data_IF_341426313807
#
_entry.id   IF_341426313807
#
_cell.length_a   1.000
_cell.length_b   1.000
_cell.length_c   1.000
_cell.angle_alpha   90.00
_cell.angle_beta   90.00
_cell.angle_gamma   90.00
#
_symmetry.space_group_name_H-M   'P 1'
#
loop_
_entity.id
_entity.type
_entity.pdbx_description
1 polymer ?
#
# COMPACT_ATOMS: atom_id res chain seq x y z
N UNK A 1 49.66 54.63 -2.01
CA UNK A 1 49.30 55.65 -1.47
C UNK A 1 47.95 56.14 -2.09
N UNK A 2 46.45 55.98 -1.09
CA UNK A 2 45.97 57.08 -0.47
C UNK A 2 44.69 57.97 -1.26
N UNK A 3 43.70 57.40 -1.13
CA UNK A 3 42.50 57.97 -1.46
C UNK A 3 41.81 58.61 -0.44
N UNK A 4 41.52 59.90 -0.53
CA UNK A 4 40.85 60.92 0.52
C UNK A 4 40.28 61.67 -0.08
N UNK A 5 39.27 61.88 -0.59
CA UNK A 5 38.15 63.20 -0.56
C UNK A 5 37.07 63.26 -0.74
N UNK A 6 35.88 62.72 0.62
CA UNK A 6 34.40 63.71 0.66
C UNK A 6 34.85 64.83 0.28
N UNK A 7 33.86 65.53 -0.23
CA UNK A 7 32.30 66.34 0.16
C UNK A 7 31.76 67.11 -0.91
N UNK A 8 30.29 67.58 -0.37
CA UNK A 8 29.36 68.24 -0.92
C UNK A 8 28.66 68.45 -1.84
N UNK A 9 27.13 67.73 -1.95
CA UNK A 9 26.21 68.65 -2.31
C UNK A 9 26.32 70.25 -3.30
N UNK A 10 25.11 69.25 -4.46
CA UNK A 10 24.29 70.26 -5.12
C UNK A 10 23.08 69.93 -4.88
N UNK A 11 22.22 70.32 -4.80
CA UNK A 11 20.53 70.31 -4.43
C UNK A 11 19.93 71.16 -5.88
N UNK A 12 18.76 70.22 -6.21
CA UNK A 12 18.04 71.04 -6.86
C UNK A 12 16.56 70.55 -6.64
N UNK A 13 15.84 71.34 -5.82
CA UNK A 13 14.72 72.39 -6.78
C UNK A 13 13.40 71.30 -6.65
N UNK A 14 12.51 71.34 -6.13
CA UNK A 14 11.05 70.73 -6.55
C UNK A 14 10.78 71.33 -7.94
N UNK A 15 10.79 70.14 -8.43
CA UNK A 15 9.83 70.30 -9.78
C UNK A 15 8.89 69.54 -9.69
N UNK A 16 7.24 69.10 -9.45
CA UNK A 16 6.34 68.45 -9.56
C UNK A 16 5.81 68.03 -10.70
N UNK A 17 6.64 66.50 -11.16
CA UNK A 17 5.95 66.10 -11.81
C UNK A 17 6.44 64.62 -12.00
N UNK A 18 6.27 62.96 -12.33
CA UNK A 18 6.75 62.31 -12.46
C UNK A 18 6.70 61.38 -11.20
N UNK A 19 5.65 61.07 -10.64
CA UNK A 19 5.40 59.67 -10.38
C UNK A 19 3.95 59.05 -10.72
N UNK A 20 3.85 59.08 -12.22
CA UNK A 20 2.72 57.99 -13.16
C UNK A 20 3.01 56.43 -12.21
N UNK A 21 1.52 55.79 -11.28
CA UNK A 21 1.08 54.50 -10.93
C UNK A 21 1.24 53.53 -12.10
N UNK A 22 2.14 53.12 -12.31
CA UNK A 22 1.69 52.15 -13.23
C UNK A 22 0.74 50.91 -12.86
N UNK A 23 -0.27 51.36 -12.89
CA UNK A 23 -1.44 50.14 -12.67
C UNK A 23 -2.46 50.28 -13.60
N UNK A 24 -2.90 49.68 -14.89
CA UNK A 24 -3.78 49.26 -15.38
C UNK A 24 -3.80 49.41 -16.90
N UNK A 25 -4.09 48.11 -17.64
CA UNK A 25 -5.14 48.09 -18.68
C UNK A 25 -6.41 47.20 -17.78
N UNK A 26 -7.62 47.44 -18.30
CA UNK A 26 -8.55 46.99 -17.70
C UNK A 26 -8.44 45.68 -18.80
N UNK A 27 -8.25 44.59 -18.13
CA UNK A 27 -8.86 43.27 -19.00
C UNK A 27 -10.09 42.68 -18.52
N UNK A 28 -10.93 41.94 -19.28
CA UNK A 28 -12.05 41.96 -18.97
C UNK A 28 -11.88 40.89 -17.58
N UNK A 29 -12.98 41.19 -16.79
CA UNK A 29 -13.06 40.09 -15.35
C UNK A 29 -13.17 38.55 -15.84
N UNK A 30 -12.04 38.10 -16.25
CA UNK A 30 -11.78 36.45 -15.97
C UNK A 30 -10.25 36.55 -15.70
N UNK A 31 -9.84 35.43 -14.41
CA UNK A 31 -8.11 35.62 -14.31
C UNK A 31 -7.71 36.65 -13.34
N UNK A 32 -8.03 36.40 -12.31
CA UNK A 32 -7.11 37.23 -11.14
C UNK A 32 -5.85 36.46 -10.95
N UNK A 33 -4.86 36.88 -11.09
CA UNK A 33 -3.13 36.56 -10.60
C UNK A 33 -3.43 35.75 -9.74
N UNK A 34 -2.74 34.12 -9.93
CA UNK A 34 -2.74 33.47 -8.85
C UNK A 34 -1.71 33.45 -7.90
N UNK A 35 -1.57 33.36 -6.73
CA UNK A 35 -0.46 33.51 -6.00
C UNK A 35 1.05 32.57 -5.95
N UNK A 36 2.13 32.89 -6.78
CA UNK A 36 3.41 31.96 -7.00
C UNK A 36 3.78 31.01 -5.67
N UNK A 37 3.09 31.28 -4.47
CA UNK A 37 3.28 30.22 -3.56
C UNK A 37 1.71 29.85 -3.47
N UNK A 38 1.71 28.37 -3.81
CA UNK A 38 0.48 27.83 -3.38
C UNK A 38 0.97 26.85 -2.54
N UNK A 39 -0.07 26.73 -1.60
CA UNK A 39 0.23 26.23 -0.41
C UNK A 39 -0.02 24.36 -0.97
N UNK A 40 0.83 23.89 -0.30
CA UNK A 40 1.90 22.54 -0.33
C UNK A 40 0.67 21.64 -0.19
N UNK A 41 -0.12 21.24 -1.55
CA UNK A 41 -1.18 20.11 -1.20
C UNK A 41 -1.22 19.42 -0.39
N UNK A 42 -2.08 18.91 0.71
CA UNK A 42 -1.73 17.79 1.77
C UNK A 42 -1.11 16.57 1.47
N UNK A 43 -0.55 16.09 2.34
CA UNK A 43 0.27 15.08 2.06
C UNK A 43 -0.45 13.70 1.01
N UNK A 44 -0.81 13.68 -0.76
CA UNK A 44 -1.34 12.98 -1.12
C UNK A 44 -0.83 11.32 -0.48
N UNK A 45 -1.43 11.01 -0.07
CA UNK A 45 -1.87 9.63 0.12
C UNK A 45 -1.60 8.62 -1.31
N UNK A 46 -0.52 7.73 -1.26
CA UNK A 46 -0.27 7.15 -2.84
C UNK A 46 -1.57 6.55 -2.86
N UNK A 47 -1.88 7.09 -4.21
CA UNK A 47 -3.08 6.51 -4.64
C UNK A 47 -3.34 4.86 -5.08
N UNK A 48 -1.85 4.36 -4.66
CA UNK A 48 -2.17 2.71 -5.16
C UNK A 48 -1.91 2.03 -3.93
N UNK A 49 -2.05 2.71 -2.70
CA UNK A 49 -2.05 1.54 -1.51
C UNK A 49 -0.05 1.40 -1.20
N UNK A 50 0.70 1.29 -2.03
CA UNK A 50 1.92 1.13 -2.16
C UNK A 50 2.67 2.11 -0.88
N UNK A 51 3.53 1.53 -0.26
CA UNK A 51 5.11 2.40 0.61
C UNK A 51 5.84 3.01 -0.38
N UNK A 52 5.94 4.29 -0.25
CA UNK A 52 7.23 4.89 -1.31
C UNK A 52 7.53 5.85 -0.19
N UNK A 53 9.15 5.35 0.45
CA UNK A 53 9.53 6.31 1.52
C UNK A 53 10.30 7.65 0.52
N UNK A 54 10.26 8.12 1.24
CA UNK A 54 11.25 9.53 0.98
C UNK A 54 12.43 9.63 1.51
N UNK A 55 13.68 9.91 1.00
CA UNK A 55 14.84 9.74 1.85
C UNK A 55 15.27 11.01 2.84
N UNK A 56 15.59 10.21 3.64
CA UNK A 56 15.99 11.24 4.62
C UNK A 56 17.96 10.92 4.88
N UNK A 57 18.37 10.82 4.07
CA UNK A 57 19.73 11.53 3.56
C UNK A 57 20.90 10.43 4.66
N UNK A 58 20.57 9.75 5.85
CA UNK A 58 21.03 8.82 6.36
C UNK A 58 21.15 7.25 5.98
N UNK A 59 22.28 6.76 5.65
CA UNK A 59 22.19 5.38 5.04
C UNK A 59 21.27 4.55 5.64
N UNK A 60 21.85 4.35 6.78
CA UNK A 60 20.87 3.32 7.54
C UNK A 60 19.78 3.45 7.71
N UNK A 61 19.22 4.64 7.76
CA UNK A 61 17.53 4.87 7.87
C UNK A 61 17.25 4.69 6.48
N UNK A 62 17.79 5.24 5.43
CA UNK A 62 17.27 5.30 4.22
C UNK A 62 17.15 2.96 3.42
N UNK A 63 18.36 2.72 3.91
CA UNK A 63 17.94 1.19 3.81
C UNK A 63 16.99 0.64 4.66
N UNK A 64 16.43 0.96 5.87
CA UNK A 64 15.41 0.35 6.87
C UNK A 64 14.28 0.72 6.50
N UNK A 65 13.80 2.06 5.63
CA UNK A 65 13.01 2.48 5.11
C UNK A 65 12.68 1.51 3.84
N UNK A 66 13.95 1.13 2.78
CA UNK A 66 13.63 0.74 1.86
C UNK A 66 13.37 -1.10 2.21
N UNK A 67 13.90 -2.01 3.27
CA UNK A 67 13.66 -2.84 3.80
C UNK A 67 12.02 -2.95 4.27
N UNK A 68 11.36 -2.16 4.99
CA UNK A 68 10.16 -2.15 5.51
C UNK A 68 9.27 -1.96 4.02
N UNK A 69 9.67 -1.27 3.02
CA UNK A 69 9.12 -0.88 1.59
C UNK A 69 9.18 -2.13 0.83
N UNK A 70 10.07 -2.93 0.63
CA UNK A 70 10.43 -4.14 0.32
C UNK A 70 8.69 -5.33 0.40
N UNK A 71 9.12 -5.21 1.77
CA UNK A 71 8.45 -6.50 2.55
C UNK A 71 7.00 -6.27 2.04
N UNK A 72 6.63 -4.90 2.43
CA UNK A 72 5.29 -4.44 2.58
C UNK A 72 4.54 -4.41 1.72
N UNK A 73 5.69 -3.91 0.31
CA UNK A 73 4.86 -4.12 -1.27
C UNK A 73 4.53 -5.08 -1.81
N UNK A 74 5.45 -6.65 -1.68
CA UNK A 74 5.40 -7.80 -1.25
C UNK A 74 3.68 -8.06 -0.89
N UNK A 75 3.75 -8.07 0.40
CA UNK A 75 2.89 -8.56 1.13
C UNK A 75 1.63 -7.98 0.46
N UNK A 76 1.58 -6.31 0.52
CA UNK A 76 0.43 -5.80 -0.37
C UNK A 76 0.13 -6.59 -1.47
N UNK A 77 1.13 -6.51 -2.65
CA UNK A 77 0.49 -7.54 -3.52
C UNK A 77 0.46 -8.62 -3.58
N UNK A 78 0.67 -9.67 -2.61
CA UNK A 78 0.24 -10.76 -2.28
C UNK A 78 -1.47 -11.18 -1.84
N UNK A 79 -1.86 -9.97 -0.88
CA UNK A 79 -3.26 -9.32 -0.70
C UNK A 79 -4.37 -9.39 -1.74
N UNK A 80 -3.48 -8.50 -2.39
CA UNK A 80 -4.51 -8.06 -4.08
C UNK A 80 -4.80 -9.18 -4.90
N UNK A 81 -3.37 -9.55 -4.72
CA UNK A 81 -4.01 -11.25 -5.47
C UNK A 81 -4.98 -12.11 -4.72
N UNK A 82 -4.57 -12.43 -3.63
CA UNK A 82 -5.84 -13.17 -3.10
C UNK A 82 -6.69 -12.74 -2.93
N UNK A 83 -7.11 -11.43 -3.00
CA UNK A 83 -8.37 -10.52 -3.16
C UNK A 83 -9.48 -10.69 -4.20
N UNK A 84 -8.31 -10.39 -5.28
CA UNK A 84 -9.19 -10.73 -6.61
C UNK A 84 -9.22 -11.87 -6.76
N UNK A 85 -8.56 -13.15 -6.60
CA UNK A 85 -8.89 -14.60 -6.27
C UNK A 85 -10.08 -14.82 -5.92
N UNK A 86 -10.51 -14.31 -4.62
CA UNK A 86 -11.76 -14.77 -4.18
C UNK A 86 -12.93 -14.11 -4.45
N UNK A 87 -13.26 -12.69 -5.06
CA UNK A 87 -14.02 -11.79 -5.99
C UNK A 87 -14.33 -12.75 -7.62
N UNK A 88 -12.95 -13.41 -8.11
CA UNK A 88 -12.90 -14.30 -9.75
C UNK A 88 -14.06 -15.53 -8.93
N UNK A 89 -13.74 -16.38 -7.82
CA UNK A 89 -14.16 -17.24 -7.55
C UNK A 89 -15.50 -17.67 -7.13
N UNK A 90 -15.78 -15.97 -6.60
CA UNK A 90 -17.41 -15.47 -6.40
C UNK A 90 -18.23 -15.56 -7.26
N UNK A 91 -17.72 -14.41 -8.45
CA UNK A 91 -18.58 -14.36 -10.01
C UNK A 91 -18.82 -15.80 -10.19
N UNK A 92 -17.28 -16.93 -10.28
CA UNK A 92 -17.87 -18.04 -10.85
C UNK A 92 -18.89 -18.79 -10.50
N UNK A 93 -19.15 -19.17 -9.19
CA UNK A 93 -19.71 -19.61 -8.41
C UNK A 93 -21.43 -19.15 -7.71
N UNK A 94 -21.51 -17.70 -8.25
CA UNK A 94 -22.20 -16.61 -7.80
C UNK A 94 -22.96 -16.88 -6.37
N UNK A 95 -21.41 -17.07 -5.42
CA UNK A 95 -21.58 -17.08 -3.93
C UNK A 95 -21.48 -15.74 -3.34
N UNK A 96 -22.09 -14.87 -3.52
CA UNK A 96 -22.18 -13.45 -3.25
C UNK A 96 -22.55 -13.06 -2.36
N UNK A 97 -21.52 -12.96 -1.38
CA UNK A 97 -22.33 -12.07 -0.12
C UNK A 97 -21.40 -10.80 0.08
N UNK A 98 -22.41 -9.78 0.75
CA UNK A 98 -22.19 -8.28 0.28
C UNK A 98 -21.26 -7.92 1.32
N UNK A 99 -19.89 -8.62 2.00
CA UNK A 99 -19.45 -7.60 2.72
C UNK A 99 -17.73 -8.55 3.19
N UNK A 100 -18.30 -9.78 3.34
CA UNK A 100 -16.82 -10.40 4.13
C UNK A 100 -15.75 -11.58 2.88
N UNK A 101 -14.88 -11.88 3.11
CA UNK A 101 -13.99 -12.64 2.47
C UNK A 101 -14.66 -14.37 2.63
N UNK A 102 -15.30 -14.58 2.77
CA UNK A 102 -16.13 -15.94 3.08
C UNK A 102 -15.99 -17.19 2.01
N UNK A 103 -15.82 -18.16 2.35
CA UNK A 103 -15.23 -19.07 1.16
C UNK A 103 -16.22 -20.55 1.13
N UNK A 104 -17.06 -20.66 2.68
CA UNK A 104 -17.65 -21.12 2.85
C UNK A 104 -18.75 -22.05 2.10
N UNK A 105 -19.66 -20.30 1.44
CA UNK A 105 -20.86 -20.27 1.15
C UNK A 105 -20.21 -21.32 -0.39
N UNK A 106 -19.04 -20.74 -1.25
CA UNK A 106 -18.62 -21.03 -2.27
C UNK A 106 -17.86 -22.08 -2.37
N UNK A 107 -17.47 -23.25 -0.92
CA UNK A 107 -16.98 -23.95 -1.63
C UNK A 107 -18.09 -25.07 -1.56
N UNK A 108 -19.34 -24.98 -0.27
CA UNK A 108 -20.80 -25.28 -0.26
C UNK A 108 -21.26 -25.55 -1.89
N UNK A 109 -21.48 -24.52 -2.49
CA UNK A 109 -22.58 -24.89 -3.63
C UNK A 109 -21.11 -25.32 -4.78
N UNK A 110 -19.70 -25.49 -4.81
CA UNK A 110 -18.82 -26.08 -5.62
C UNK A 110 -19.41 -27.95 -4.84
N UNK A 111 -19.09 -28.34 -4.19
CA UNK A 111 -19.74 -29.38 -3.41
C UNK A 111 -21.16 -30.23 -4.21
N UNK A 112 -22.27 -29.40 -3.95
CA UNK A 112 -23.73 -29.62 -4.41
C UNK A 112 -23.62 -29.79 -6.03
N UNK A 113 -22.92 -28.76 -6.82
CA UNK A 113 -23.08 -28.81 -8.19
C UNK A 113 -22.21 -30.03 -8.66
N UNK A 114 -21.07 -31.18 -8.00
CA UNK A 114 -20.25 -31.68 -8.65
C UNK A 114 -20.75 -32.99 -7.43
N UNK A 115 -21.80 -32.74 -6.98
CA UNK A 115 -22.24 -34.44 -5.73
C UNK A 115 -22.50 -35.55 -6.66
N UNK A 116 -22.76 -35.67 -7.19
CA UNK A 116 -23.06 -36.80 -8.35
C UNK A 116 -22.02 -37.39 -9.20
N UNK A 117 -21.05 -36.86 -9.31
CA UNK A 117 -19.75 -37.07 -9.90
C UNK A 117 -18.57 -36.99 -9.56
N UNK A 118 -18.20 -36.23 -8.19
CA UNK A 118 -16.96 -36.00 -7.77
C UNK A 118 -17.48 -35.76 -6.29
N UNK A 119 -16.66 -36.06 -5.77
CA UNK A 119 -16.74 -36.16 -3.98
C UNK A 119 -15.47 -34.66 -4.31
N UNK A 120 -16.51 -33.42 -3.95
CA UNK A 120 -15.21 -32.75 -3.49
C UNK A 120 -14.62 -32.15 -2.39
N UNK A 121 -13.38 -31.97 -1.76
CA UNK A 121 -13.50 -32.00 0.16
C UNK A 121 -12.12 -31.16 -0.18
N UNK A 122 -12.27 -29.84 0.97
CA UNK A 122 -11.11 -29.24 1.48
C UNK A 122 -10.19 -30.27 2.13
N UNK A 123 -9.13 -29.60 1.91
CA UNK A 123 -7.80 -31.19 2.54
C UNK A 123 -6.92 -29.92 3.33
N UNK A 124 -6.21 -29.98 4.52
CA UNK A 124 -5.50 -28.93 4.85
C UNK A 124 -4.23 -30.01 5.06
N UNK A 125 -3.23 -29.20 4.41
CA UNK A 125 -1.56 -29.96 5.17
C UNK A 125 -0.29 -28.78 5.60
N UNK A 126 -0.59 -29.10 7.21
CA UNK A 126 0.22 -27.80 7.87
C UNK A 126 -0.86 -26.22 7.00
N UNK A 127 -0.18 -25.59 6.81
CA UNK A 127 -0.54 -23.93 6.55
C UNK A 127 -1.62 -23.96 4.92
N UNK A 128 -1.05 -25.27 4.32
CA UNK A 128 -1.61 -25.48 3.20
C UNK A 128 -2.91 -25.64 3.39
N UNK A 129 -4.06 -24.96 2.37
CA UNK A 129 -5.53 -25.85 2.19
C UNK A 129 -5.19 -26.05 0.71
N UNK A 130 -6.61 -26.39 -0.24
CA UNK A 130 -6.89 -26.90 -0.92
C UNK A 130 -8.17 -28.00 -1.38
N UNK A 131 -8.25 -28.04 -2.52
CA UNK A 131 -9.50 -28.34 -2.62
C UNK A 131 -9.18 -30.27 -3.22
N UNK A 132 -9.54 -31.32 -2.66
CA UNK A 132 -9.52 -32.21 -3.59
C UNK A 132 -10.93 -32.62 -4.12
N UNK A 133 -10.18 -33.29 -5.55
CA UNK A 133 -11.40 -33.75 -6.00
C UNK A 133 -11.25 -35.04 -6.55
N UNK A 134 -11.97 -35.92 -6.26
CA UNK A 134 -12.27 -37.21 -6.79
C UNK A 134 -13.21 -37.32 -7.30
N UNK A 135 -13.12 -38.49 -8.50
CA UNK A 135 -14.09 -39.15 -9.55
C UNK A 135 -15.09 -40.14 -9.13
N UNK A 136 -16.22 -40.21 -8.75
CA UNK A 136 -17.13 -41.01 -8.66
C UNK A 136 -17.20 -42.10 -9.47
N UNK A 137 -17.17 -43.44 -9.23
CA UNK A 137 -17.89 -44.85 -9.69
C UNK A 137 -18.15 -44.63 -11.47
N UNK A 138 -19.22 -43.68 -10.94
CA UNK A 138 -20.48 -42.85 -11.86
C UNK A 138 -19.64 -42.62 -12.94
N UNK A 139 -18.66 -41.88 -13.17
CA UNK A 139 -17.98 -40.81 -14.18
C UNK A 139 -17.65 -41.93 -15.20
N UNK A 140 -18.16 -41.79 -16.48
CA UNK A 140 -17.64 -42.79 -17.54
C UNK A 140 -16.62 -42.78 -18.16
N UNK A 141 -15.44 -43.90 -18.26
CA UNK A 141 -14.62 -43.84 -18.48
C UNK A 141 -14.04 -42.95 -19.67
N UNK A 142 -14.60 -42.33 -20.02
CA UNK A 142 -14.40 -41.34 -21.36
C UNK A 142 -13.99 -39.91 -21.16
N UNK A 143 -14.80 -39.67 -20.02
CA UNK A 143 -14.62 -38.28 -19.14
C UNK A 143 -13.53 -38.29 -18.27
N UNK A 144 -11.96 -38.40 -18.97
CA UNK A 144 -10.67 -38.20 -18.41
C UNK A 144 -10.49 -37.01 -17.76
N UNK A 145 -11.18 -36.13 -17.96
CA UNK A 145 -10.58 -34.54 -17.98
C UNK A 145 -11.26 -34.19 -17.05
N UNK A 146 -10.89 -33.43 -15.67
CA UNK A 146 -12.02 -32.68 -14.62
C UNK A 146 -13.19 -31.78 -15.00
N UNK A 147 -13.81 -31.14 -14.84
CA UNK A 147 -14.48 -30.16 -15.63
C UNK A 147 -14.27 -28.82 -15.36
N UNK A 148 -14.04 -27.68 -16.13
CA UNK A 148 -13.53 -26.49 -16.42
C UNK A 148 -13.11 -25.86 -15.68
N UNK A 149 -14.60 -25.86 -14.85
CA UNK A 149 -15.22 -24.66 -13.98
C UNK A 149 -14.46 -25.19 -12.23
N UNK A 150 -14.50 -26.72 -12.38
CA UNK A 150 -13.73 -27.20 -10.81
C UNK A 150 -12.45 -27.26 -10.94
N UNK A 151 -12.11 -27.03 -12.16
CA UNK A 151 -10.53 -27.20 -12.31
C UNK A 151 -10.11 -25.76 -11.90
N UNK A 152 -11.06 -24.72 -12.26
CA UNK A 152 -10.50 -23.23 -11.89
C UNK A 152 -10.86 -22.81 -10.63
N UNK A 153 -11.56 -23.81 -9.93
CA UNK A 153 -12.08 -23.55 -8.16
C UNK A 153 -10.68 -24.62 -7.57
N UNK A 154 -9.80 -25.52 -8.49
CA UNK A 154 -8.79 -25.72 -7.30
C UNK A 154 -7.54 -25.00 -7.49
N UNK A 155 -7.81 -24.15 -9.10
CA UNK A 155 -6.53 -23.30 -8.96
C UNK A 155 -7.01 -21.71 -8.02
N UNK A 156 -8.27 -21.45 -7.68
CA UNK A 156 -8.45 -20.08 -6.65
C UNK A 156 -8.44 -20.49 -5.64
N UNK A 157 -8.26 -21.82 -5.04
CA UNK A 157 -8.54 -22.17 -3.55
C UNK A 157 -6.70 -22.46 -3.12
N UNK A 158 -6.18 -23.44 -4.32
CA UNK A 158 -5.07 -23.14 -4.30
C UNK A 158 -4.27 -21.90 -4.09
N UNK A 159 -4.23 -20.59 -4.66
CA UNK A 159 -3.96 -19.35 -5.38
C UNK A 159 -4.31 -18.42 -3.73
N UNK A 160 -5.19 -18.39 -2.81
CA UNK A 160 -5.99 -18.22 -1.97
C UNK A 160 -4.73 -18.78 -0.74
N UNK A 161 -4.66 -20.16 -0.58
CA UNK A 161 -3.55 -20.53 0.71
C UNK A 161 -2.40 -20.16 0.21
N UNK A 162 -1.95 -19.83 -0.75
CA UNK A 162 -0.43 -19.23 -1.24
C UNK A 162 -0.13 -17.86 -0.79
N UNK A 163 -1.69 -17.51 -1.13
CA UNK A 163 -1.53 -16.07 -0.78
C UNK A 163 -1.45 -15.48 0.77
N UNK A 164 -2.38 -16.37 1.60
CA UNK A 164 -2.42 -15.93 2.70
C UNK A 164 -0.96 -16.26 3.72
N UNK A 165 -0.50 -17.60 2.98
CA UNK A 165 1.42 -17.60 3.68
C UNK A 165 1.76 -17.04 3.56
N UNK A 166 2.19 -16.41 2.30
CA UNK A 166 2.77 -14.87 2.03
C UNK A 166 2.33 -13.92 2.79
N UNK A 167 1.00 -13.65 2.89
CA UNK A 167 0.97 -12.40 3.58
C UNK A 167 1.26 -12.52 5.33
N UNK A 168 1.30 -14.05 5.84
CA UNK A 168 1.09 -14.06 7.26
C UNK A 168 2.53 -13.73 7.18
N UNK A 169 3.43 -14.92 6.07
CA UNK A 169 5.24 -14.85 6.33
C UNK A 169 5.80 -13.63 6.52
N UNK A 170 5.28 -12.64 5.75
CA UNK A 170 5.81 -11.26 5.66
C UNK A 170 5.57 -10.48 7.05
N UNK A 171 3.97 -10.61 7.57
CA UNK A 171 3.34 -10.65 8.82
C UNK A 171 4.87 -9.81 9.93
N UNK A 172 5.29 -11.23 10.36
CA UNK A 172 5.95 -10.99 11.60
C UNK A 172 7.34 -10.12 11.11
N UNK A 173 8.09 -10.53 9.70
CA UNK A 173 9.21 -9.92 9.06
C UNK A 173 9.02 -7.94 9.60
N UNK A 174 7.59 -7.71 8.93
CA UNK A 174 7.04 -6.57 9.17
C UNK A 174 7.26 -5.43 10.01
N UNK A 175 6.43 -6.49 10.89
CA UNK A 175 6.48 -5.95 12.50
C UNK A 175 7.47 -5.99 13.34
N UNK A 176 8.89 -6.57 12.76
CA UNK A 176 9.88 -5.90 13.60
C UNK A 176 10.69 -5.06 13.14
N UNK A 177 10.61 -4.92 11.84
CA UNK A 177 10.97 -3.68 11.26
C UNK A 177 10.08 -2.54 11.58
N UNK A 178 9.39 -2.46 11.76
CA UNK A 178 8.57 -1.27 11.52
C UNK A 178 8.39 -1.09 13.29
N UNK A 179 8.32 -1.73 14.11
CA UNK A 179 8.20 -1.61 15.51
C UNK A 179 9.92 -0.82 16.00
N UNK A 180 10.86 -1.01 15.15
CA UNK A 180 12.33 -0.71 15.07
C UNK A 180 12.53 0.48 14.98
N UNK A 181 12.08 1.11 13.65
CA UNK A 181 11.84 1.94 13.19
C UNK A 181 10.65 2.99 13.93
N UNK A 182 10.01 3.01 14.59
CA UNK A 182 8.89 3.63 15.62
C UNK A 182 9.18 3.64 17.06
N UNK A 183 10.19 2.89 17.19
CA UNK A 183 10.70 3.00 18.85
C UNK A 183 11.93 4.15 18.62
N UNK A 184 12.55 4.19 17.16
CA UNK A 184 13.44 5.29 17.37
C UNK A 184 13.33 6.84 16.69
N UNK A 185 12.10 7.15 16.96
CA UNK A 185 11.36 8.14 16.48
C UNK A 185 12.53 9.75 16.49
N UNK A 186 13.00 9.96 17.90
CA UNK A 186 13.23 10.74 18.09
C UNK A 186 15.24 11.21 17.79
N UNK A 187 15.40 9.61 18.10
CA UNK A 187 17.05 9.33 17.74
C UNK A 187 17.27 9.75 16.62
N UNK A 188 15.82 9.43 15.33
CA UNK A 188 15.91 9.41 13.96
C UNK A 188 16.33 11.09 13.68
N UNK A 189 15.45 12.02 14.17
CA UNK A 189 15.29 13.82 14.00
C UNK A 189 17.03 13.99 14.36
N UNK A 190 17.58 13.43 15.27
CA UNK A 190 18.83 13.95 15.69
C UNK A 190 19.72 13.37 14.62
N UNK A 191 20.08 12.45 14.20
CA UNK A 191 20.69 11.93 13.01
C UNK A 191 20.32 12.74 12.05
N UNK A 192 19.03 12.86 11.27
CA UNK A 192 19.00 13.92 10.34
C UNK A 192 19.56 15.22 10.37
N UNK A 193 19.43 15.56 11.97
CA UNK A 193 19.91 16.93 11.92
C UNK A 193 21.28 17.25 11.21
N UNK A 194 21.95 16.42 11.89
CA UNK A 194 23.36 16.10 11.81
C UNK A 194 24.20 16.11 10.68
N UNK A 195 23.44 15.38 9.55
CA UNK A 195 23.29 14.69 8.34
C UNK A 195 23.36 16.31 7.25
N UNK A 196 22.19 16.82 7.55
CA UNK A 196 21.78 18.27 7.32
C UNK A 196 23.47 19.02 6.44
N UNK A 197 23.66 19.32 5.24
CA UNK A 197 24.80 20.32 5.31
C UNK A 197 24.58 21.75 5.16
N UNK A 198 23.01 22.19 5.16
CA UNK A 198 22.01 23.12 5.16
C UNK A 198 21.40 23.66 5.92
N UNK A 199 21.03 24.69 6.27
CA UNK A 199 19.22 24.92 6.86
C UNK A 199 18.55 24.55 5.50
N UNK A 200 18.87 24.78 4.53
CA UNK A 200 17.34 24.11 3.69
C UNK A 200 17.41 22.60 3.71
N UNK A 201 18.24 22.06 3.44
CA UNK A 201 18.80 20.30 3.70
C UNK A 201 18.04 20.12 4.91
N UNK A 202 18.10 20.72 6.56
CA UNK A 202 17.79 20.12 7.13
C UNK A 202 16.38 20.35 6.86
N UNK A 203 15.59 21.23 6.72
CA UNK A 203 14.07 21.52 6.65
C UNK A 203 13.56 20.09 6.04
N UNK A 204 13.89 19.68 4.38
CA UNK A 204 13.68 19.15 3.81
C UNK A 204 13.87 17.51 4.02
N UNK A 205 14.56 17.34 4.49
CA UNK A 205 14.95 16.04 5.21
C UNK A 205 14.23 15.66 6.24
N UNK A 206 14.03 16.79 7.36
CA UNK A 206 12.92 16.86 8.77
C UNK A 206 11.73 16.01 7.77
N UNK A 207 11.30 17.25 6.78
CA UNK A 207 9.76 16.82 6.54
C UNK A 207 9.66 15.45 6.14
N UNK A 208 10.57 15.43 5.10
CA UNK A 208 10.98 13.98 4.07
C UNK A 208 10.51 12.38 5.86
N UNK A 209 11.63 12.82 6.37
CA UNK A 209 11.22 11.72 7.99
C UNK A 209 9.83 11.62 8.46
N UNK A 210 8.98 12.89 8.74
CA UNK A 210 7.70 13.14 8.77
C UNK A 210 7.07 12.23 8.27
N UNK A 211 6.61 12.45 7.05
CA UNK A 211 6.34 12.35 6.03
C UNK A 211 6.10 10.56 5.81
N UNK A 212 7.40 10.18 5.85
CA UNK A 212 8.15 8.43 5.69
C UNK A 212 7.66 8.20 6.68
N UNK A 213 7.27 8.50 8.44
CA UNK A 213 6.94 7.91 9.41
C UNK A 213 5.88 7.64 9.39
N UNK A 214 4.55 9.00 8.73
CA UNK A 214 2.88 8.54 8.62
C UNK A 214 3.07 7.19 7.97
N UNK A 215 3.66 7.41 6.87
CA UNK A 215 3.10 6.07 5.90
C UNK A 215 3.73 5.11 6.81
N UNK A 216 4.76 4.70 7.47
CA UNK A 216 5.53 3.86 8.26
C UNK A 216 4.04 2.94 9.47
N UNK A 217 3.47 4.47 9.67
CA UNK A 217 2.30 3.93 10.67
C UNK A 217 1.16 3.52 10.15
N UNK A 218 0.56 4.25 8.66
CA UNK A 218 -0.43 3.88 7.54
C UNK A 218 -0.15 1.58 7.48
N UNK A 219 1.18 1.57 6.97
CA UNK A 219 1.68 0.69 6.66
C UNK A 219 1.62 -0.29 7.96
N UNK A 220 2.28 -0.20 8.96
CA UNK A 220 1.57 -1.17 10.13
C UNK A 220 0.08 -1.07 10.30
N UNK A 221 -0.93 -0.34 10.27
CA UNK A 221 -2.18 -1.02 10.31
C UNK A 221 -3.02 -1.47 8.92
N UNK A 222 -2.10 -1.42 8.20
CA UNK A 222 -2.47 -2.29 6.85
C UNK A 222 -2.14 -3.69 6.91
N UNK A 223 -0.80 -3.73 7.05
CA UNK A 223 -0.22 -5.17 7.44
C UNK A 223 -1.06 -5.95 8.27
N UNK A 224 -1.16 -5.00 9.16
CA UNK A 224 -2.18 -5.84 10.23
C UNK A 224 -3.82 -6.45 10.29
N UNK A 225 -4.45 -5.40 9.33
CA UNK A 225 -5.26 -5.93 8.66
C UNK A 225 -5.75 -7.14 7.78
N UNK A 226 -4.25 -6.93 6.30
CA UNK A 226 -3.85 -8.08 5.86
C UNK A 226 -3.65 -9.29 6.20
N UNK A 227 -2.88 -9.53 7.75
CA UNK A 227 -2.67 -10.55 8.23
C UNK A 227 -3.60 -11.25 9.14
N UNK A 228 -5.16 -10.61 9.21
CA UNK A 228 -6.27 -10.75 9.79
C UNK A 228 -6.78 -11.28 8.77
N UNK A 229 -7.34 -10.95 8.02
CA UNK A 229 -8.29 -11.79 6.78
C UNK A 229 -7.18 -12.94 6.44
N UNK A 230 -6.55 -12.69 6.09
CA UNK A 230 -5.26 -13.65 5.61
C UNK A 230 -5.47 -15.26 6.77
N UNK A 231 -6.08 -15.04 8.09
CA UNK A 231 -5.92 -15.80 9.50
C UNK A 231 -7.52 -16.20 8.84
N UNK A 232 -7.93 -15.34 9.08
CA UNK A 232 -9.79 -15.70 8.70
C UNK A 232 -10.05 -16.66 7.89
N UNK A 233 -9.22 -16.57 6.53
CA UNK A 233 -9.49 -17.41 5.15
C UNK A 233 -9.56 -18.76 5.88
N UNK A 234 -8.06 -18.96 6.60
CA UNK A 234 -7.00 -20.31 7.10
C UNK A 234 -8.27 -21.04 7.82
N UNK A 235 -8.76 -19.66 8.65
CA UNK A 235 -9.71 -20.71 9.69
C UNK A 235 -11.19 -21.23 9.22
N UNK A 236 -11.77 -20.49 8.23
CA UNK A 236 -12.71 -20.91 7.46
C UNK A 236 -12.20 -21.98 6.68
N UNK A 237 -11.29 -22.26 6.02
CA UNK A 237 -10.61 -23.33 5.11
C UNK A 237 -10.79 -24.53 6.01
N UNK A 238 -10.27 -24.37 7.63
CA UNK A 238 -9.72 -25.10 8.93
C UNK A 238 -11.50 -25.79 8.84
N UNK A 239 -12.64 -24.79 9.28
CA UNK A 239 -13.83 -25.67 9.18
C UNK A 239 -14.47 -25.91 8.78
N UNK A 240 -14.28 -25.44 7.25
CA UNK A 240 -15.04 -26.75 5.82
C UNK A 240 -14.18 -27.39 6.16
N UNK A 241 -13.29 -27.95 6.10
CA UNK A 241 -12.30 -29.05 6.45
C UNK A 241 -12.58 -29.97 7.41
N UNK A 242 -13.43 -29.62 8.79
CA UNK A 242 -14.06 -30.14 9.60
C UNK A 242 -12.81 -30.40 10.89
N UNK A 243 -11.90 -29.11 11.17
CA UNK A 243 -10.68 -29.52 11.94
C UNK A 243 -10.86 -28.38 13.25
N UNK A 244 -11.79 -27.69 13.39
CA UNK A 244 -11.74 -26.74 13.84
C UNK A 244 -13.01 -27.36 15.21
#
# INVERSE_FOLDING_TARGET
MSVLFCCRCVFPSEDTDERQPLLHPKLPESEKPVSARQPRPAPTVSRSGQLVPKRVGVKDLDQRFSDVTETFNQQHESYNVMKERVISLRRTYNCNNDSTLTLTECVRKIKEEYEDSYRVTVVIKGYDFSLSVVPLRSVDEGEKSLPRLLRLAQDELRGFSQGAIAIVAAGTKLQVLIDWLLSRGERMAEQVREVAPTHQDHCRLEENLIETMQEVRRVRELSLGYCLQAREIQTEAAQIAGLA
#
